data_IF_369372987477
#
_entry.id   IF_369372987477
#
_cell.length_a   1.000
_cell.length_b   1.000
_cell.length_c   1.000
_cell.angle_alpha   90.00
_cell.angle_beta   90.00
_cell.angle_gamma   90.00
#
_symmetry.space_group_name_H-M   'P 1'
#
loop_
_entity.id
_entity.type
_entity.pdbx_description
1 polymer ?
#
# COMPACT_ATOMS: atom_id res chain seq x y z
N UNK A 1 2.13 -15.26 5.69
CA UNK A 1 2.41 -13.73 4.72
C UNK A 1 3.90 -14.20 3.85
N UNK A 2 4.84 -14.19 4.76
CA UNK A 2 5.90 -14.18 3.93
C UNK A 2 6.17 -14.92 2.72
N UNK A 3 5.80 -16.20 2.80
CA UNK A 3 5.65 -17.55 1.69
C UNK A 3 4.85 -16.41 0.65
N UNK A 4 3.71 -16.06 1.03
CA UNK A 4 2.98 -15.00 -0.57
C UNK A 4 3.58 -13.97 -1.20
N UNK A 5 4.44 -13.16 0.14
CA UNK A 5 4.96 -11.73 -0.42
C UNK A 5 6.58 -12.28 -1.10
N UNK A 6 7.24 -13.61 -0.89
CA UNK A 6 8.30 -14.18 -1.74
C UNK A 6 8.01 -14.26 -2.95
N UNK A 7 6.97 -14.95 -2.77
CA UNK A 7 6.06 -15.84 -4.26
C UNK A 7 5.87 -14.56 -5.12
N UNK A 8 5.12 -13.42 -4.67
CA UNK A 8 5.02 -12.31 -5.67
C UNK A 8 5.99 -11.15 -6.07
N UNK A 9 7.09 -11.64 -4.95
CA UNK A 9 8.41 -10.84 -5.68
C UNK A 9 9.53 -11.55 -6.88
N UNK A 10 9.19 -13.09 -6.86
CA UNK A 10 9.43 -14.21 -7.96
C UNK A 10 8.63 -14.23 -9.16
N UNK A 11 7.79 -13.49 -8.45
CA UNK A 11 6.91 -13.29 -9.74
C UNK A 11 7.03 -12.51 -10.66
N UNK A 12 6.71 -11.06 -10.07
CA UNK A 12 7.28 -9.97 -10.62
C UNK A 12 8.56 -10.04 -11.04
N UNK A 13 9.60 -11.08 -10.92
CA UNK A 13 10.67 -10.97 -11.52
C UNK A 13 10.86 -11.63 -12.53
N UNK A 14 10.38 -12.74 -13.22
CA UNK A 14 10.35 -13.32 -13.63
C UNK A 14 9.43 -12.68 -15.26
N UNK A 15 8.59 -11.66 -14.67
CA UNK A 15 7.88 -10.65 -15.82
C UNK A 15 9.07 -9.80 -16.00
N UNK A 16 9.81 -9.23 -15.05
CA UNK A 16 10.76 -7.90 -15.50
C UNK A 16 11.77 -8.76 -16.16
N UNK A 17 12.52 -9.42 -15.91
CA UNK A 17 13.69 -10.39 -16.58
C UNK A 17 13.25 -10.59 -17.95
N UNK A 18 12.07 -11.41 -18.40
CA UNK A 18 11.87 -10.93 -19.77
C UNK A 18 12.12 -9.87 -20.93
N UNK A 19 12.13 -8.80 -19.95
CA UNK A 19 12.00 -7.46 -21.28
C UNK A 19 13.36 -7.12 -20.49
N UNK A 20 13.92 -6.67 -19.48
CA UNK A 20 14.88 -6.03 -18.60
C UNK A 20 15.66 -6.57 -18.25
N UNK A 21 17.56 -5.93 -18.23
CA UNK A 21 18.30 -6.61 -17.64
C UNK A 21 18.09 -6.73 -16.39
N UNK A 22 18.73 -8.05 -16.02
CA UNK A 22 19.04 -8.70 -14.28
C UNK A 22 19.14 -7.53 -13.18
N UNK A 23 20.31 -6.92 -13.97
CA UNK A 23 21.05 -5.86 -13.29
C UNK A 23 20.07 -4.59 -12.41
N UNK A 24 19.36 -4.60 -13.27
CA UNK A 24 18.35 -3.09 -13.21
C UNK A 24 17.24 -3.85 -12.10
N UNK A 25 17.25 -5.37 -12.25
CA UNK A 25 16.07 -6.54 -11.30
C UNK A 25 16.75 -5.84 -10.08
N UNK A 26 18.00 -6.31 -9.58
CA UNK A 26 18.75 -6.35 -8.34
C UNK A 26 18.24 -5.06 -7.67
N UNK A 27 18.44 -3.89 -8.53
CA UNK A 27 18.87 -2.21 -8.31
C UNK A 27 16.92 -1.83 -7.87
N UNK A 28 15.86 -3.06 -8.14
CA UNK A 28 14.30 -2.19 -7.84
C UNK A 28 13.99 -3.55 -7.05
N UNK A 29 14.92 -4.52 -6.55
CA UNK A 29 14.45 -5.59 -5.71
C UNK A 29 13.90 -4.99 -4.35
N UNK A 30 15.07 -4.46 -3.45
CA UNK A 30 14.90 -3.84 -2.36
C UNK A 30 13.11 -3.30 -2.20
N UNK A 31 13.74 -2.05 -2.99
CA UNK A 31 12.17 -1.15 -3.36
C UNK A 31 10.73 -2.27 -3.59
N UNK A 32 10.42 -3.05 -4.44
CA UNK A 32 9.46 -4.23 -4.47
C UNK A 32 9.44 -4.58 -3.05
N UNK A 33 10.63 -5.35 -2.49
CA UNK A 33 10.44 -5.73 -1.29
C UNK A 33 9.28 -4.86 -0.50
N UNK A 34 10.16 -3.81 -0.24
CA UNK A 34 9.28 -2.93 0.47
C UNK A 34 7.77 -2.88 0.26
N UNK A 35 7.15 -1.96 -1.27
CA UNK A 35 6.15 -1.99 -1.24
C UNK A 35 4.96 -3.85 -1.04
N UNK A 36 5.88 -4.75 -1.65
CA UNK A 36 4.71 -5.75 -1.42
C UNK A 36 4.69 -5.84 0.70
N UNK A 37 6.25 -5.52 1.30
CA UNK A 37 6.03 -5.71 2.66
C UNK A 37 4.90 -4.79 3.45
N UNK A 38 4.29 -3.75 2.38
CA UNK A 38 3.90 -2.74 3.12
C UNK A 38 2.17 -2.81 2.42
N UNK A 39 2.44 -4.00 1.64
CA UNK A 39 0.40 -4.20 1.32
C UNK A 39 0.40 -5.38 1.38
N UNK A 40 1.22 -6.51 2.13
CA UNK A 40 0.50 -7.75 1.83
C UNK A 40 0.68 -8.00 3.51
N UNK A 41 0.00 -7.93 4.05
CA UNK A 41 -0.36 -8.02 5.43
C UNK A 41 -1.08 -9.11 6.33
N UNK A 42 -0.95 -9.29 7.34
CA UNK A 42 -1.38 -10.32 8.19
C UNK A 42 -2.70 -9.73 8.36
N UNK A 43 -3.68 -10.32 8.79
CA UNK A 43 -4.73 -9.63 9.39
C UNK A 43 -6.03 -10.65 9.40
N UNK A 44 -6.95 -10.15 10.47
CA UNK A 44 -8.27 -10.65 10.86
C UNK A 44 -9.45 -10.04 10.69
N UNK A 45 -10.27 -10.68 9.56
CA UNK A 45 -10.91 -10.43 8.51
C UNK A 45 -12.48 -9.67 9.93
N UNK A 46 -12.19 -10.34 11.12
CA UNK A 46 -13.20 -10.05 12.23
C UNK A 46 -12.83 -8.69 12.81
N UNK A 47 -11.71 -9.30 13.55
CA UNK A 47 -11.32 -8.01 14.27
C UNK A 47 -10.83 -6.89 13.30
N UNK A 48 -10.27 -6.90 12.05
CA UNK A 48 -9.89 -6.00 11.47
C UNK A 48 -8.50 -5.33 12.05
N UNK A 49 -7.87 -6.63 12.94
CA UNK A 49 -5.96 -6.23 13.33
C UNK A 49 -5.35 -7.47 12.97
N UNK A 50 -3.74 -6.82 13.18
CA UNK A 50 -2.54 -8.05 13.08
C UNK A 50 -3.13 -9.05 14.06
N UNK A 51 -3.65 -10.32 14.03
CA UNK A 51 -3.22 -11.04 15.01
C UNK A 51 -1.83 -11.13 16.05
N UNK A 52 -0.97 -10.77 15.86
CA UNK A 52 0.45 -10.97 16.00
C UNK A 52 0.43 -10.48 17.24
N UNK A 53 0.27 -8.76 16.61
CA UNK A 53 0.62 -7.39 18.16
C UNK A 53 -0.85 -6.67 18.30
N UNK A 54 -2.02 -7.33 17.50
CA UNK A 54 -3.42 -6.89 18.00
C UNK A 54 -3.46 -5.52 17.91
N UNK A 55 -2.78 -4.65 16.89
CA UNK A 55 -3.02 -3.78 16.05
C UNK A 55 -4.06 -3.68 15.04
N UNK A 56 -4.39 -2.44 14.55
CA UNK A 56 -5.64 -2.29 14.00
C UNK A 56 -4.74 -2.29 12.06
N UNK A 57 -5.05 -3.01 11.44
CA UNK A 57 -4.54 -2.92 10.04
C UNK A 57 -4.46 -1.82 9.43
N UNK A 58 -2.94 -1.70 9.10
CA UNK A 58 -2.46 -0.24 8.18
C UNK A 58 -2.37 -0.77 6.65
N UNK A 59 -2.76 -0.20 5.79
CA UNK A 59 -2.26 -0.38 4.46
C UNK A 59 -1.78 1.37 4.04
N UNK A 60 -0.83 1.27 2.85
CA UNK A 60 -0.46 1.89 1.49
C UNK A 60 -1.06 2.75 0.57
N UNK A 61 -1.25 3.58 0.56
CA UNK A 61 -2.11 3.83 -0.84
C UNK A 61 -0.87 4.08 -1.69
N UNK A 62 -0.80 3.85 -2.46
CA UNK A 62 0.54 4.20 -3.55
C UNK A 62 -0.07 5.34 -4.80
N UNK A 63 0.23 6.61 -4.86
CA UNK A 63 -0.23 7.13 -6.40
C UNK A 63 1.30 7.62 -7.31
N UNK A 64 1.31 6.96 -8.08
CA UNK A 64 2.25 7.32 -9.06
C UNK A 64 2.39 8.95 -10.23
N UNK A 65 2.55 9.67 -9.94
CA UNK A 65 2.77 11.02 -10.94
C UNK A 65 3.75 11.10 -11.53
N UNK A 66 3.68 11.74 -12.72
CA UNK A 66 4.80 12.35 -13.56
C UNK A 66 6.22 12.51 -13.13
N UNK A 67 7.46 11.93 -13.83
CA UNK A 67 8.72 12.11 -13.91
C UNK A 67 8.90 10.81 -12.92
N UNK A 68 8.63 10.00 -12.97
CA UNK A 68 8.53 8.67 -12.11
C UNK A 68 8.63 9.20 -10.49
N UNK A 69 7.56 9.64 -10.17
CA UNK A 69 7.44 10.27 -7.97
C UNK A 69 6.53 9.49 -8.57
N UNK A 70 6.48 9.40 -6.83
CA UNK A 70 5.20 8.38 -6.25
C UNK A 70 5.01 9.05 -4.73
N UNK A 71 4.05 8.80 -4.32
CA UNK A 71 3.57 9.40 -2.84
C UNK A 71 2.68 8.11 -2.46
N UNK A 72 3.28 8.24 -1.20
CA UNK A 72 2.66 7.46 -0.28
C UNK A 72 1.13 7.75 1.08
N UNK A 73 0.33 7.26 1.11
CA UNK A 73 -0.31 7.40 2.23
C UNK A 73 -1.04 6.41 2.81
N UNK A 74 -0.84 6.37 4.42
CA UNK A 74 -1.83 5.30 5.09
C UNK A 74 -2.95 5.24 5.45
N UNK A 75 -3.43 4.22 5.40
CA UNK A 75 -4.77 4.55 6.43
C UNK A 75 -5.07 2.82 7.07
N UNK A 76 -5.81 3.81 8.15
CA UNK A 76 -6.58 2.51 9.02
C UNK A 76 -7.71 1.93 7.94
N UNK A 77 -7.71 0.50 8.09
CA UNK A 77 -8.65 -0.47 7.11
C UNK A 77 -9.89 -0.21 7.72
N UNK A 78 -10.02 -0.77 9.08
CA UNK A 78 -11.43 -0.47 9.64
C UNK A 78 -11.52 0.73 9.61
N UNK A 79 -11.03 2.28 9.47
CA UNK A 79 -11.94 3.51 9.60
C UNK A 79 -12.15 3.59 7.74
N UNK A 80 -11.64 3.03 6.75
CA UNK A 80 -12.35 2.65 5.49
C UNK A 80 -13.09 1.91 5.28
N UNK A 81 -13.83 0.90 5.96
CA UNK A 81 -14.78 0.07 6.18
C UNK A 81 -16.17 0.97 6.34
N UNK A 82 -15.82 1.80 7.57
CA UNK A 82 -16.97 2.19 8.59
C UNK A 82 -17.01 3.33 7.57
N UNK A 83 -16.00 4.29 7.45
CA UNK A 83 -16.52 5.21 6.51
C UNK A 83 -17.48 5.28 4.85
N UNK A 84 -16.68 4.06 4.72
CA UNK A 84 -18.01 3.78 2.94
C UNK A 84 -19.15 2.77 3.50
N UNK A 85 -18.90 2.35 4.75
CA UNK A 85 -20.69 2.05 5.21
C UNK A 85 -21.82 3.19 5.28
N UNK A 86 -21.26 4.57 5.94
CA UNK A 86 -21.76 5.32 6.18
C UNK A 86 -21.74 6.82 5.22
N UNK A 87 -21.05 6.55 4.22
CA UNK A 87 -21.37 7.20 2.80
C UNK A 87 -22.38 6.34 1.80
N UNK A 88 -22.43 4.81 2.11
CA UNK A 88 -23.66 4.70 1.27
C UNK A 88 -25.02 4.93 1.62
N UNK A 89 -25.12 4.90 3.26
CA UNK A 89 -26.40 5.60 4.10
C UNK A 89 -26.25 7.23 3.49
N UNK A 90 -24.96 7.48 2.94
CA UNK A 90 -26.00 9.20 2.47
C UNK A 90 -25.65 9.35 1.27
N UNK A 91 -26.10 8.91 0.23
CA UNK A 91 -25.87 8.28 -1.35
C UNK A 91 -26.90 8.90 -1.15
N UNK A 92 -28.21 8.67 -0.71
CA UNK A 92 -29.17 9.32 -1.20
C UNK A 92 -29.83 10.63 -1.25
N UNK A 93 -29.00 11.44 -0.57
CA UNK A 93 -28.44 12.59 -0.62
C UNK A 93 -28.03 13.51 -1.70
N UNK A 94 -27.46 12.65 -2.61
CA UNK A 94 -26.33 13.40 -3.60
C UNK A 94 -25.18 14.06 -3.22
N UNK A 95 -25.10 13.86 -1.89
CA UNK A 95 -23.07 14.65 -1.89
C UNK A 95 -22.56 13.60 -1.93
N UNK A 96 -21.86 13.49 -2.87
CA UNK A 96 -21.01 12.22 -3.00
C UNK A 96 -19.34 12.88 -2.08
N UNK A 97 -19.58 14.07 -1.90
CA UNK A 97 -18.61 14.46 -0.94
C UNK A 97 -18.73 14.48 0.30
N UNK A 98 -19.43 13.54 0.88
CA UNK A 98 -19.30 12.50 1.95
C UNK A 98 -18.53 11.66 2.50
N UNK A 99 -17.78 11.38 1.66
CA UNK A 99 -16.92 10.09 2.49
C UNK A 99 -15.27 10.48 1.02
N UNK A 100 -14.58 11.06 1.72
CA UNK A 100 -13.02 11.55 1.51
C UNK A 100 -12.29 10.51 2.86
N UNK A 101 -11.72 9.68 2.58
CA UNK A 101 -10.89 9.05 3.69
C UNK A 101 -9.51 9.77 3.96
N UNK A 102 -9.54 10.18 5.32
CA UNK A 102 -8.15 10.52 5.75
C UNK A 102 -7.31 9.90 6.63
N UNK A 103 -6.39 10.03 5.43
CA UNK A 103 -4.56 9.26 5.73
C UNK A 103 -4.57 9.60 7.51
N UNK A 104 -3.88 8.56 8.31
CA UNK A 104 -3.02 8.56 9.55
C UNK A 104 -1.62 8.96 8.78
N UNK A 105 -1.07 9.16 7.91
CA UNK A 105 0.48 9.50 7.81
C UNK A 105 0.57 9.54 6.24
N UNK A 106 0.68 10.93 6.12
CA UNK A 106 0.98 11.42 4.70
C UNK A 106 2.47 11.89 4.37
N UNK A 107 3.37 10.71 3.22
CA UNK A 107 4.76 10.87 2.99
C UNK A 107 4.35 12.28 2.21
N UNK A 108 5.90 12.41 1.86
CA UNK A 108 6.44 13.29 1.23
C UNK A 108 6.32 12.59 -0.59
N UNK A 109 6.38 13.66 -1.58
CA UNK A 109 6.41 12.81 -3.15
C UNK A 109 8.08 12.87 -3.07
N UNK A 110 8.39 11.63 -3.37
CA UNK A 110 9.64 11.04 -3.86
C UNK A 110 9.72 10.45 -5.08
N UNK A 111 11.00 9.83 -5.85
CA UNK A 111 11.42 9.86 -7.24
C UNK A 111 11.07 8.22 -6.67
N UNK A 112 10.59 7.18 -7.74
CA UNK A 112 10.46 5.56 -7.54
C UNK A 112 11.83 5.51 -6.95
N UNK A 113 13.19 5.32 -7.09
CA UNK A 113 13.96 4.92 -6.37
C UNK A 113 14.68 5.47 -4.90
N UNK A 114 13.88 6.82 -4.16
CA UNK A 114 14.57 6.93 -3.36
C UNK A 114 12.87 6.67 -2.61
N UNK A 115 12.27 5.33 -2.49
CA UNK A 115 10.77 5.00 -2.07
C UNK A 115 11.74 4.26 -0.07
N UNK A 116 12.52 3.80 -0.47
CA UNK A 116 12.75 3.98 0.48
C UNK A 116 13.54 4.30 2.11
N UNK A 117 13.44 5.98 1.01
CA UNK A 117 13.26 6.92 2.46
C UNK A 117 12.02 6.93 3.65
N UNK A 118 11.17 6.81 3.24
CA UNK A 118 9.82 6.47 3.80
C UNK A 118 10.34 5.35 4.84
N UNK A 119 10.90 4.42 4.70
CA UNK A 119 11.39 3.70 6.29
C UNK A 119 12.13 4.36 7.00
N UNK A 120 12.63 5.62 7.27
CA UNK A 120 13.22 6.48 8.15
C UNK A 120 12.42 7.18 8.24
N UNK A 121 11.20 7.55 8.30
CA UNK A 121 9.59 8.46 8.33
C UNK A 121 9.23 8.32 9.83
#
# INVERSE_FOLDING_TARGET
>A
VKICQRRLVLTTKEFYCQEYDEQQWERLLPIIEYVVDTNILCGDALSLTNPNDGKPIVFAEWSFLSAYKVKRRDFVYEQLINQADDAELVVSDRNTEGFIPKPIRDYPIVKIFNILSYAKI
#
